data_IF_088150052498
#
_entry.id   IF_088150052498
#
_cell.length_a   1.000
_cell.length_b   1.000
_cell.length_c   1.000
_cell.angle_alpha   90.00
_cell.angle_beta   90.00
_cell.angle_gamma   90.00
#
_symmetry.space_group_name_H-M   'P 1'
#
loop_
_entity.id
_entity.type
_entity.pdbx_description
1 polymer ?
#
# COMPACT_ATOMS: atom_id res chain seq x y z
N UNK A 1 49.09 36.09 34.48
CA UNK A 1 48.20 35.08 34.64
C UNK A 1 46.72 35.64 34.34
N UNK A 2 46.30 36.65 33.84
CA UNK A 2 44.78 36.71 33.42
C UNK A 2 44.72 36.22 32.15
N UNK A 3 45.59 36.42 31.21
CA UNK A 3 45.11 35.61 29.78
C UNK A 3 44.79 34.46 29.83
N UNK A 4 45.80 33.47 30.49
CA UNK A 4 45.43 32.36 30.24
C UNK A 4 44.14 31.65 30.87
N UNK A 5 43.60 32.21 31.49
CA UNK A 5 42.06 31.48 32.13
C UNK A 5 41.01 32.31 31.23
N UNK A 6 41.74 33.03 30.65
CA UNK A 6 40.20 33.76 29.44
C UNK A 6 40.44 32.88 28.04
N UNK A 7 41.41 32.43 28.02
CA UNK A 7 41.24 31.34 26.80
C UNK A 7 41.45 29.78 27.44
N UNK A 8 40.97 29.11 28.36
CA UNK A 8 40.40 28.18 28.35
C UNK A 8 38.90 28.16 28.67
N UNK A 9 38.81 29.35 28.78
CA UNK A 9 37.17 29.87 29.51
C UNK A 9 36.70 29.45 27.89
N UNK A 10 37.08 30.39 26.94
CA UNK A 10 36.91 30.44 25.37
C UNK A 10 36.94 28.75 24.66
N UNK A 11 37.94 27.88 25.37
CA UNK A 11 37.91 26.54 24.45
C UNK A 11 36.77 25.82 25.24
N UNK A 12 36.34 25.96 26.37
CA UNK A 12 35.18 24.97 27.21
C UNK A 12 33.60 25.75 25.96
N UNK A 13 33.73 26.72 26.24
CA UNK A 13 32.41 27.13 25.51
C UNK A 13 32.37 26.50 23.93
N UNK A 14 33.55 26.28 23.20
CA UNK A 14 33.51 26.01 21.74
C UNK A 14 32.96 24.50 21.96
N UNK A 15 33.40 23.79 22.82
CA UNK A 15 33.66 22.17 23.08
C UNK A 15 32.35 21.98 23.39
N UNK A 16 31.57 22.81 24.20
CA UNK A 16 30.43 22.37 24.75
C UNK A 16 29.28 22.16 23.59
N UNK A 17 29.57 23.93 22.58
CA UNK A 17 28.50 23.90 21.86
C UNK A 17 27.89 22.65 20.59
N UNK A 18 29.49 22.18 20.45
CA UNK A 18 29.22 20.82 19.22
C UNK A 18 29.00 19.76 20.17
N UNK A 19 28.52 19.40 20.95
CA UNK A 19 28.35 18.25 21.43
C UNK A 19 26.58 18.37 20.94
N UNK A 20 25.59 19.54 21.61
CA UNK A 20 24.41 20.03 21.26
C UNK A 20 23.99 19.80 19.87
N UNK A 21 24.79 20.28 19.03
CA UNK A 21 24.49 19.76 17.69
C UNK A 21 24.52 18.71 16.71
N UNK A 22 24.89 18.11 17.73
CA UNK A 22 25.17 16.38 17.26
C UNK A 22 24.46 15.86 17.20
N UNK A 23 23.42 15.95 18.72
CA UNK A 23 22.09 15.59 19.35
C UNK A 23 21.11 15.86 18.69
N UNK A 24 20.73 16.89 17.69
CA UNK A 24 19.55 17.39 17.73
C UNK A 24 19.33 16.75 15.65
N UNK A 25 20.97 16.93 15.47
CA UNK A 25 20.38 15.99 14.07
C UNK A 25 20.18 14.49 13.70
N UNK A 26 20.41 13.39 14.88
CA UNK A 26 19.61 12.64 14.87
C UNK A 26 18.25 12.33 14.36
N UNK A 27 17.52 13.31 15.00
CA UNK A 27 16.15 13.41 16.11
C UNK A 27 15.64 13.62 14.57
N UNK A 28 15.51 14.99 13.86
CA UNK A 28 15.47 15.06 12.38
C UNK A 28 15.21 13.80 11.39
N UNK A 29 16.35 13.29 11.28
CA UNK A 29 16.17 12.03 10.53
C UNK A 29 14.92 10.71 10.50
N UNK A 30 15.21 10.60 12.25
CA UNK A 30 13.92 9.72 12.56
C UNK A 30 12.50 10.01 11.78
N UNK A 31 12.38 11.57 12.42
CA UNK A 31 11.24 12.11 11.93
C UNK A 31 10.54 12.22 10.49
N UNK A 32 11.97 12.15 9.78
CA UNK A 32 11.57 12.31 8.04
C UNK A 32 11.13 10.88 7.59
N UNK A 33 11.57 10.03 8.61
CA UNK A 33 11.58 8.31 7.95
C UNK A 33 10.29 7.90 8.43
N UNK A 34 9.82 8.76 9.34
CA UNK A 34 8.04 7.95 9.88
C UNK A 34 7.44 8.32 9.11
N UNK A 35 7.34 9.82 8.63
CA UNK A 35 6.26 10.65 7.54
C UNK A 35 6.42 10.05 6.28
N UNK A 36 7.04 9.57 5.87
CA UNK A 36 7.31 8.74 3.95
C UNK A 36 6.49 7.43 4.30
N UNK A 37 6.70 6.37 5.34
CA UNK A 37 6.45 5.61 5.52
C UNK A 37 4.53 5.48 5.85
N UNK A 38 4.39 6.61 6.54
CA UNK A 38 2.95 6.36 6.79
C UNK A 38 1.91 7.04 5.68
N UNK A 39 2.67 7.89 4.95
CA UNK A 39 2.30 8.50 3.79
C UNK A 39 2.22 6.99 2.81
N UNK A 40 3.03 6.49 2.67
CA UNK A 40 2.79 4.98 1.63
C UNK A 40 1.72 3.92 1.91
N UNK A 41 2.44 3.74 3.67
CA UNK A 41 0.49 3.17 4.11
C UNK A 41 -0.77 3.81 3.67
N UNK A 42 -1.11 5.15 4.03
CA UNK A 42 -2.26 6.01 3.25
C UNK A 42 -2.67 5.67 2.66
N UNK A 43 -1.30 5.88 1.22
CA UNK A 43 -1.81 5.42 -0.43
C UNK A 43 -2.72 4.04 -0.83
N UNK A 44 -1.38 3.21 0.00
CA UNK A 44 -2.03 1.54 -0.59
C UNK A 44 -3.64 1.05 0.77
N UNK A 45 -4.22 2.17 1.05
CA UNK A 45 -4.94 1.32 1.69
C UNK A 45 -6.50 2.12 1.18
N UNK A 46 -6.43 3.07 -0.18
CA UNK A 46 -7.28 3.85 -1.15
C UNK A 46 -6.98 3.42 -2.56
N UNK A 47 -7.25 2.10 -3.15
CA UNK A 47 -7.19 1.92 -3.93
C UNK A 47 -8.55 1.59 -4.10
N UNK A 48 -9.37 2.58 -5.18
CA UNK A 48 -11.09 2.62 -4.81
C UNK A 48 -11.36 1.16 -5.72
N UNK A 49 -11.33 -0.04 -5.04
CA UNK A 49 -12.16 -1.41 -5.46
C UNK A 49 -13.15 -0.88 -6.96
N UNK A 50 -12.67 -1.36 -8.53
CA UNK A 50 -13.32 -1.25 -9.12
C UNK A 50 -14.80 -1.54 -9.51
N UNK A 51 -15.65 0.07 -9.51
CA UNK A 51 -17.37 -0.21 -9.10
C UNK A 51 -17.94 -0.35 -10.65
N UNK A 52 -17.38 -0.14 -11.82
CA UNK A 52 -17.94 -0.30 -12.76
C UNK A 52 -17.34 -0.97 -14.02
N UNK A 53 -17.86 -2.60 -14.25
CA UNK A 53 -17.58 -3.10 -14.97
C UNK A 53 -18.61 -4.26 -15.32
N UNK A 54 -18.75 -5.21 -16.35
CA UNK A 54 -19.72 -6.11 -16.86
C UNK A 54 -20.29 -7.25 -15.65
N UNK A 55 -18.98 -7.91 -15.06
CA UNK A 55 -19.79 -8.92 -14.37
C UNK A 55 -20.53 -8.52 -13.02
N UNK A 56 -19.99 -6.89 -12.50
CA UNK A 56 -21.05 -6.61 -11.14
C UNK A 56 -22.67 -6.41 -11.75
N UNK A 57 -22.72 -6.15 -13.37
CA UNK A 57 -24.09 -6.02 -14.01
C UNK A 57 -25.01 -7.34 -13.78
N UNK A 58 -24.66 -8.51 -13.62
CA UNK A 58 -25.12 -9.83 -14.13
C UNK A 58 -25.13 -10.37 -11.81
N UNK A 59 -24.08 -9.86 -11.64
CA UNK A 59 -23.32 -10.54 -10.46
C UNK A 59 -24.26 -9.41 -9.21
N UNK A 60 -25.51 -10.12 -8.50
CA UNK A 60 -25.40 -9.01 -7.29
C UNK A 60 -26.36 -9.79 -6.23
N UNK A 61 -26.35 -9.37 -5.13
CA UNK A 61 -27.16 -9.75 -3.93
C UNK A 61 -26.66 -11.56 -3.53
N UNK A 62 -27.32 -12.30 -3.80
CA UNK A 62 -27.06 -13.80 -3.42
C UNK A 62 -26.06 -14.36 -4.35
N UNK A 63 -26.06 -13.79 -5.46
CA UNK A 63 -24.78 -14.38 -6.43
C UNK A 63 -24.21 -13.07 -6.66
N UNK A 64 -23.68 -12.16 -5.85
CA UNK A 64 -22.78 -11.52 -6.18
C UNK A 64 -21.08 -11.89 -6.61
N UNK A 65 -19.95 -11.10 -6.52
CA UNK A 65 -18.97 -11.54 -7.15
C UNK A 65 -18.06 -11.96 -5.70
N UNK A 66 -18.24 -11.80 -4.65
CA UNK A 66 -18.06 -12.05 -3.21
C UNK A 66 -18.25 -13.51 -2.91
N UNK A 67 -19.48 -13.64 -3.03
CA UNK A 67 -20.18 -14.56 -2.72
C UNK A 67 -19.45 -15.81 -3.56
N UNK A 68 -19.64 -15.90 -4.66
CA UNK A 68 -19.21 -16.66 -5.30
C UNK A 68 -17.61 -17.07 -5.61
N UNK A 69 -16.93 -16.12 -5.24
CA UNK A 69 -15.55 -15.99 -4.85
C UNK A 69 -15.59 -17.38 -3.91
N UNK A 70 -16.12 -16.86 -2.57
CA UNK A 70 -16.30 -17.69 -1.37
C UNK A 70 -16.48 -19.06 -1.38
N UNK A 71 -17.99 -19.24 -2.40
CA UNK A 71 -18.74 -20.64 -2.59
C UNK A 71 -17.76 -21.35 -3.43
N UNK A 72 -16.98 -21.09 -4.50
CA UNK A 72 -16.45 -21.71 -5.18
C UNK A 72 -14.89 -21.89 -4.70
N UNK A 73 -14.19 -21.49 -3.40
CA UNK A 73 -12.80 -21.00 -3.51
C UNK A 73 -11.75 -20.53 -4.34
N UNK A 74 -12.33 -19.32 -4.69
CA UNK A 74 -11.62 -18.56 -5.82
C UNK A 74 -10.47 -18.13 -4.96
N UNK A 75 -9.44 -18.05 -5.11
CA UNK A 75 -8.17 -17.51 -4.30
C UNK A 75 -7.02 -17.07 -4.75
N UNK A 76 -7.22 -17.36 -5.98
CA UNK A 76 -6.04 -16.56 -7.12
C UNK A 76 -6.98 -16.01 -8.63
N UNK A 77 -6.01 -15.00 -9.38
CA UNK A 77 -6.48 -14.84 -10.63
C UNK A 77 -6.83 -15.98 -11.59
N UNK A 78 -5.63 -16.70 -11.36
CA UNK A 78 -5.36 -17.80 -12.66
C UNK A 78 -6.45 -19.03 -12.61
N UNK A 79 -7.20 -19.28 -11.24
CA UNK A 79 -8.33 -19.62 -11.31
C UNK A 79 -9.58 -18.97 -11.37
N UNK A 80 -9.92 -18.07 -11.27
CA UNK A 80 -11.09 -17.20 -11.56
C UNK A 80 -10.94 -17.12 -13.07
N UNK A 81 -9.74 -16.67 -13.12
CA UNK A 81 -9.59 -17.28 -15.76
C UNK A 81 -10.26 -18.34 -16.01
N UNK A 82 -9.67 -19.61 -15.11
CA UNK A 82 -10.47 -20.65 -15.85
C UNK A 82 -11.36 -20.71 -15.88
N UNK A 83 -12.35 -20.40 -14.57
CA UNK A 83 -13.94 -20.88 -14.44
C UNK A 83 -14.44 -19.38 -15.81
N UNK A 84 -14.00 -18.44 -15.77
CA UNK A 84 -14.69 -18.03 -17.06
C UNK A 84 -14.15 -17.96 -18.05
N UNK A 85 -13.12 -18.42 -18.69
CA UNK A 85 -12.06 -19.17 -20.04
C UNK A 85 -13.00 -20.17 -20.36
N UNK A 86 -12.95 -21.50 -18.87
CA UNK A 86 -13.04 -22.78 -19.79
C UNK A 86 -13.75 -23.55 -18.66
N UNK A 87 -14.70 -22.64 -17.38
CA UNK A 87 -15.10 -23.61 -16.52
C UNK A 87 -16.84 -23.79 -16.68
N UNK A 88 -17.72 -24.57 -16.22
CA UNK A 88 -18.52 -25.17 -16.37
C UNK A 88 -19.80 -24.01 -17.28
N UNK A 89 -19.53 -22.81 -16.79
CA UNK A 89 -20.35 -21.39 -17.26
C UNK A 89 -19.78 -20.66 -18.39
N UNK A 90 -18.69 -20.96 -18.67
CA UNK A 90 -17.88 -20.08 -19.92
C UNK A 90 -18.51 -19.65 -20.76
N UNK A 91 -19.52 -20.32 -21.35
CA UNK A 91 -20.71 -19.81 -22.21
C UNK A 91 -20.91 -19.10 -22.51
N UNK A 92 -20.93 -18.63 -20.79
CA UNK A 92 -22.06 -17.32 -20.67
C UNK A 92 -21.45 -15.96 -20.57
N UNK A 93 -19.46 -16.43 -20.42
CA UNK A 93 -19.29 -15.18 -20.04
C UNK A 93 -17.87 -15.03 -21.62
N UNK A 94 -18.27 -15.97 -22.72
CA UNK A 94 -17.28 -15.82 -23.97
C UNK A 94 -17.10 -14.46 -24.48
N UNK A 95 -18.04 -13.17 -24.26
CA UNK A 95 -17.90 -12.11 -24.92
C UNK A 95 -17.60 -10.88 -23.46
N UNK A 96 -16.93 -11.57 -22.51
CA UNK A 96 -16.36 -10.87 -21.43
C UNK A 96 -15.19 -10.23 -21.98
N UNK A 97 -14.69 -9.03 -21.99
CA UNK A 97 -13.39 -8.51 -22.36
C UNK A 97 -12.01 -8.70 -21.62
N UNK A 98 -11.03 -8.89 -21.51
CA UNK A 98 -9.77 -9.49 -20.56
C UNK A 98 -9.87 -8.37 -19.86
N UNK A 99 -10.11 -6.74 -19.93
CA UNK A 99 -10.45 -5.61 -19.45
C UNK A 99 -11.65 -5.84 -18.21
N UNK A 100 -12.76 -6.44 -18.22
CA UNK A 100 -13.52 -6.52 -17.61
C UNK A 100 -12.99 -7.71 -16.14
N UNK A 101 -12.69 -8.98 -16.49
CA UNK A 101 -11.69 -9.89 -16.19
C UNK A 101 -10.92 -9.32 -15.44
N UNK A 102 -9.85 -8.13 -15.48
CA UNK A 102 -8.56 -7.52 -14.82
C UNK A 102 -9.83 -6.76 -13.45
N UNK A 103 -10.41 -6.33 -13.79
CA UNK A 103 -11.20 -5.57 -13.02
C UNK A 103 -11.71 -6.58 -12.20
N UNK A 104 -12.08 -7.39 -12.44
CA UNK A 104 -13.04 -8.51 -11.32
C UNK A 104 -11.85 -8.87 -10.49
N UNK A 105 -10.66 -9.42 -10.93
CA UNK A 105 -9.38 -10.13 -9.77
C UNK A 105 -9.30 -8.82 -9.09
N UNK A 106 -8.85 -7.45 -9.54
CA UNK A 106 -9.12 -6.30 -8.79
C UNK A 106 -9.78 -5.88 -7.52
N UNK A 107 -11.17 -6.39 -8.31
CA UNK A 107 -12.55 -6.28 -7.09
C UNK A 107 -12.30 -7.13 -6.09
N UNK A 108 -12.11 -8.45 -6.24
CA UNK A 108 -11.86 -9.51 -5.82
C UNK A 108 -10.52 -9.23 -4.64
N UNK A 109 -9.39 -8.72 -4.97
CA UNK A 109 -8.17 -8.81 -4.17
C UNK A 109 -7.61 -10.04 -4.35
N UNK A 110 -8.17 -11.17 -5.78
CA UNK A 110 -7.06 -11.86 -5.97
C UNK A 110 -6.04 -11.93 -6.57
N UNK A 111 -4.37 -13.01 -5.99
CA UNK A 111 -3.07 -12.24 -6.31
C UNK A 111 -2.97 -13.42 -7.27
#
# INVERSE_FOLDING_TARGET
MKLLSVVVFSLFFLVGSLVILNGYSKNYIVIAQSEEENTRNAINATEEKPKDFKCLKCHKGSKSLENLAKEKEITSAEKLRFLIRKGPKSGLHVTVPDEDLEKAIQYLDLK
#
